data_IF_810554016224
#
_entry.id   IF_810554016224
#
_cell.length_a   1.000
_cell.length_b   1.000
_cell.length_c   1.000
_cell.angle_alpha   90.00
_cell.angle_beta   90.00
_cell.angle_gamma   90.00
#
_symmetry.space_group_name_H-M   'P 1'
#
loop_
_entity.id
_entity.type
_entity.pdbx_description
1 polymer ?
#
# COMPACT_ATOMS: atom_id res chain seq x y z
N UNK A 1 -10.03 11.71 -10.12
CA UNK A 1 -8.46 11.80 -10.66
C UNK A 1 -8.19 10.08 -10.58
N UNK A 2 -8.10 9.31 -11.11
CA UNK A 2 -7.16 7.91 -11.29
C UNK A 2 -6.72 8.01 -9.93
N UNK A 3 -6.49 7.15 -8.96
CA UNK A 3 -5.80 7.11 -8.09
C UNK A 3 -4.37 6.14 -8.62
N UNK A 4 -3.10 6.75 -8.69
CA UNK A 4 -2.03 5.90 -8.57
C UNK A 4 -2.11 4.51 -7.98
N UNK A 5 -1.86 2.87 -8.59
CA UNK A 5 -2.05 2.08 -8.08
C UNK A 5 -0.33 1.72 -7.38
N UNK A 6 -0.58 1.87 -6.39
CA UNK A 6 1.02 1.50 -5.85
C UNK A 6 1.35 0.27 -5.47
N UNK A 7 0.76 -0.96 -5.46
CA UNK A 7 1.01 -2.02 -6.09
C UNK A 7 1.22 -2.86 -6.92
N UNK A 8 2.14 -3.94 -7.36
CA UNK A 8 2.37 -4.27 -8.22
C UNK A 8 0.76 -5.51 -8.49
N UNK A 9 -0.06 -4.95 -9.26
CA UNK A 9 -1.68 -5.61 -9.34
C UNK A 9 -1.28 -7.15 -9.77
N UNK A 10 -0.01 -7.87 -10.65
CA UNK A 10 0.29 -9.15 -10.62
C UNK A 10 0.62 -10.39 -9.67
N UNK A 11 1.62 -9.50 -8.93
CA UNK A 11 1.69 -10.34 -7.27
C UNK A 11 0.74 -10.54 -6.66
N UNK A 12 0.12 -9.75 -6.36
CA UNK A 12 -1.24 -9.13 -5.15
C UNK A 12 -2.16 -10.57 -6.14
N UNK A 13 -2.70 -10.30 -6.97
CA UNK A 13 -3.54 -11.24 -7.31
C UNK A 13 -2.94 -12.94 -7.76
N UNK A 14 -1.61 -12.78 -7.98
CA UNK A 14 -1.06 -14.84 -7.85
C UNK A 14 -0.67 -14.72 -6.34
N UNK A 15 -0.58 -13.97 -5.17
CA UNK A 15 -0.92 -14.37 -3.58
C UNK A 15 -1.92 -14.47 -3.43
N UNK A 16 -3.13 -13.48 -3.75
CA UNK A 16 -4.34 -14.61 -3.31
C UNK A 16 -5.00 -15.28 -3.90
N UNK A 17 -4.57 -15.77 -5.27
CA UNK A 17 -4.76 -17.14 -5.97
C UNK A 17 -4.12 -18.34 -5.56
N UNK A 18 -2.70 -18.19 -4.97
CA UNK A 18 -2.59 -18.93 -3.95
C UNK A 18 -3.17 -19.74 -2.57
N UNK A 19 -4.13 -18.55 -2.19
CA UNK A 19 -4.64 -19.23 -0.92
C UNK A 19 -6.43 -19.76 -1.43
N UNK A 20 -6.27 -19.82 -2.80
CA UNK A 20 -7.41 -20.57 -2.90
C UNK A 20 -8.44 -19.01 -3.56
N UNK A 21 -8.80 -17.85 -3.42
CA UNK A 21 -9.19 -16.75 -3.46
C UNK A 21 -9.07 -16.13 -5.01
N UNK A 22 -9.95 -15.42 -5.67
CA UNK A 22 -9.92 -14.30 -6.82
C UNK A 22 -10.45 -13.25 -6.07
N UNK A 23 -9.64 -12.17 -6.95
CA UNK A 23 -9.38 -10.54 -6.75
C UNK A 23 -10.06 -10.35 -8.07
N UNK A 24 -11.00 -9.35 -7.31
CA UNK A 24 -11.85 -8.11 -8.01
C UNK A 24 -11.33 -6.81 -8.47
N UNK A 25 -11.50 -6.49 -9.31
CA UNK A 25 -10.51 -4.52 -9.54
C UNK A 25 -10.29 -4.50 -8.08
N UNK A 26 -11.83 -4.03 -8.30
CA UNK A 26 -12.19 -3.18 -7.26
C UNK A 26 -10.83 -3.22 -5.84
N UNK A 27 -10.85 -4.62 -5.65
CA UNK A 27 -9.45 -4.84 -4.59
C UNK A 27 -8.50 -4.38 -4.37
N UNK A 28 -7.84 -4.29 -5.89
CA UNK A 28 -6.86 -3.87 -6.19
C UNK A 28 -6.86 -2.41 -6.00
N UNK A 29 -7.61 -1.95 -6.18
CA UNK A 29 -7.74 -0.20 -5.78
C UNK A 29 -8.21 0.60 -4.38
N UNK A 30 -8.73 -0.46 -3.41
CA UNK A 30 -8.86 -0.43 -2.55
C UNK A 30 -7.32 -0.87 -1.55
N UNK A 31 -6.79 -1.86 -1.87
CA UNK A 31 -5.82 -1.57 -1.26
C UNK A 31 -4.59 -1.06 -1.66
N UNK A 32 -4.57 -0.38 -2.54
CA UNK A 32 -3.40 0.52 -3.00
C UNK A 32 -4.05 2.06 -2.34
N UNK A 33 -5.14 2.61 -2.09
CA UNK A 33 -5.56 3.27 -1.29
C UNK A 33 -5.12 3.15 0.41
N UNK A 34 -5.18 1.95 0.82
CA UNK A 34 -4.62 1.65 2.16
C UNK A 34 -3.36 1.64 2.29
N UNK A 35 -2.32 1.24 1.44
CA UNK A 35 -0.72 1.14 1.36
C UNK A 35 -0.68 3.19 1.31
N UNK A 36 -1.31 3.86 0.47
CA UNK A 36 -1.06 5.13 0.47
C UNK A 36 -1.31 5.80 1.68
N UNK A 37 -2.81 5.70 2.71
CA UNK A 37 -2.29 5.94 3.80
C UNK A 37 -1.73 5.38 4.92
N UNK A 38 -1.52 4.80 4.85
CA UNK A 38 0.06 4.09 5.55
C UNK A 38 1.11 4.60 5.18
N UNK A 39 1.42 5.18 4.13
CA UNK A 39 2.72 5.75 3.22
C UNK A 39 2.79 7.02 4.27
N UNK A 40 1.76 8.17 4.42
CA UNK A 40 0.97 9.18 4.61
C UNK A 40 1.64 9.28 6.21
N UNK A 41 1.18 8.01 6.69
CA UNK A 41 1.14 8.03 7.88
C UNK A 41 2.39 7.91 8.26
N UNK A 42 3.28 6.92 7.36
CA UNK A 42 4.66 6.83 8.16
C UNK A 42 5.65 7.96 7.73
N UNK A 43 5.88 9.05 6.51
CA UNK A 43 6.04 9.87 6.70
C UNK A 43 5.48 10.89 7.53
N UNK A 44 4.50 11.08 8.27
CA UNK A 44 4.12 12.22 8.97
C UNK A 44 4.74 11.86 10.68
N UNK A 45 4.78 9.97 10.69
CA UNK A 45 6.23 10.10 11.94
C UNK A 45 7.53 10.15 11.75
N UNK A 46 7.75 9.85 10.04
CA UNK A 46 9.28 10.63 9.91
C UNK A 46 9.45 12.01 10.20
N UNK A 47 8.57 12.91 10.02
CA UNK A 47 8.58 13.86 9.99
C UNK A 47 8.59 14.91 11.40
N UNK A 48 7.00 14.05 11.94
CA UNK A 48 7.57 14.59 13.90
C UNK A 48 8.65 14.28 14.56
N UNK A 49 9.38 13.07 14.07
CA UNK A 49 11.13 12.49 13.91
C UNK A 49 12.13 13.36 14.11
N UNK A 50 11.21 14.66 12.90
CA UNK A 50 12.54 15.38 12.65
C UNK A 50 13.64 14.54 11.39
N UNK A 51 13.35 13.97 10.96
CA UNK A 51 13.62 12.77 9.61
C UNK A 51 12.80 12.77 8.55
N UNK A 52 13.93 12.78 7.32
CA UNK A 52 13.74 12.73 5.69
C UNK A 52 13.11 11.19 5.66
N UNK A 53 13.80 10.31 6.29
CA UNK A 53 13.95 8.98 5.59
C UNK A 53 12.88 8.45 6.54
N UNK A 54 11.68 7.65 5.93
CA UNK A 54 10.79 6.93 6.32
C UNK A 54 11.30 5.75 6.35
N UNK A 55 11.54 5.30 7.79
CA UNK A 55 11.88 3.95 8.03
C UNK A 55 11.15 2.81 8.36
N UNK A 56 11.82 1.29 8.65
CA UNK A 56 11.07 0.59 8.91
C UNK A 56 9.92 0.62 10.15
N UNK A 57 10.61 1.23 11.56
CA UNK A 57 9.87 1.59 12.70
C UNK A 57 8.55 3.09 12.14
N UNK A 58 8.54 3.42 10.88
CA UNK A 58 7.17 4.69 10.55
C UNK A 58 6.30 3.83 9.95
N UNK A 59 6.25 2.64 9.27
CA UNK A 59 5.34 1.78 8.48
C UNK A 59 4.23 1.12 9.55
#
# INVERSE_FOLDING_TARGET
>A
MAEDVLVVQSKVKEYIKGKGCQTSATAIEALSKKVKDLLNEAVDRAKSNNRATVKDRDI
#
